data_IF_349381829787
#
_entry.id   IF_349381829787
#
_cell.length_a   1.000
_cell.length_b   1.000
_cell.length_c   1.000
_cell.angle_alpha   90.00
_cell.angle_beta   90.00
_cell.angle_gamma   90.00
#
_symmetry.space_group_name_H-M   'P 1'
#
loop_
_entity.id
_entity.type
_entity.pdbx_description
1 polymer ?
#
# COMPACT_ATOMS: atom_id res chain seq x y z
N UNK A 1 -10.62 -7.08 23.70
CA UNK A 1 -9.57 -7.42 23.16
C UNK A 1 -8.95 -5.48 22.41
N UNK A 2 -7.74 -4.59 22.95
CA UNK A 2 -7.73 -3.42 22.14
C UNK A 2 -6.52 -4.05 21.30
N UNK A 3 -6.17 -3.46 20.12
CA UNK A 3 -5.29 -3.25 19.23
C UNK A 3 -4.94 -2.33 19.19
N UNK A 4 -3.33 -2.18 19.11
CA UNK A 4 -2.19 -0.77 18.79
C UNK A 4 -1.92 -1.28 17.22
N UNK A 5 -2.32 -0.41 16.49
CA UNK A 5 -1.15 -0.01 15.13
C UNK A 5 -0.21 0.70 15.35
N UNK A 6 0.75 0.35 14.33
CA UNK A 6 1.78 1.88 14.48
C UNK A 6 2.31 2.11 12.88
N UNK A 7 1.73 3.01 12.12
CA UNK A 7 2.47 3.04 10.91
C UNK A 7 3.45 4.11 10.66
N UNK A 8 4.78 3.08 10.40
CA UNK A 8 6.05 4.20 10.66
C UNK A 8 6.78 4.55 9.19
N UNK A 9 6.71 5.74 9.17
CA UNK A 9 6.75 6.86 8.12
C UNK A 9 8.26 7.34 8.41
N UNK A 10 8.73 7.38 7.00
CA UNK A 10 10.26 8.35 7.59
C UNK A 10 10.52 9.80 8.15
N UNK A 11 9.19 10.00 8.07
CA UNK A 11 8.89 11.39 9.15
C UNK A 11 8.55 11.38 10.35
N UNK A 12 7.25 10.54 10.38
CA UNK A 12 6.20 10.42 11.26
C UNK A 12 6.15 9.33 11.42
N UNK A 13 6.03 8.65 12.80
CA UNK A 13 5.27 7.40 13.33
C UNK A 13 3.75 7.92 14.03
N UNK A 14 2.75 7.37 13.24
CA UNK A 14 1.28 7.37 14.10
C UNK A 14 1.22 6.22 14.43
N UNK A 15 0.38 6.48 15.69
CA UNK A 15 -0.25 5.03 16.14
C UNK A 15 -1.59 5.49 16.77
N UNK A 16 -2.13 4.44 16.65
CA UNK A 16 -3.98 4.31 16.43
C UNK A 16 -3.79 3.12 17.41
N UNK A 17 -5.51 3.11 18.31
CA UNK A 17 -5.61 2.13 19.53
C UNK A 17 -6.77 2.11 18.72
N UNK A 18 -7.57 0.47 18.44
CA UNK A 18 -8.76 0.30 17.96
C UNK A 18 -9.82 -1.03 19.17
N UNK A 19 -11.16 -0.53 19.25
CA UNK A 19 -11.39 -1.24 20.00
C UNK A 19 -12.25 -2.85 19.50
N UNK A 20 -12.57 -3.94 19.50
CA UNK A 20 -13.19 -5.00 19.15
C UNK A 20 -13.45 -5.13 18.15
N UNK A 21 -14.58 -3.91 17.77
CA UNK A 21 -15.33 -3.45 16.92
C UNK A 21 -14.51 -2.55 15.43
N UNK A 22 -13.41 -2.38 15.85
CA UNK A 22 -12.61 -1.37 14.76
C UNK A 22 -12.75 0.38 14.98
N UNK A 23 -13.44 0.07 16.18
CA UNK A 23 -13.63 2.24 16.62
C UNK A 23 -12.61 2.67 16.89
N UNK A 24 -12.11 3.55 16.43
CA UNK A 24 -10.43 4.30 17.02
C UNK A 24 -10.51 5.31 18.57
N UNK A 25 -10.36 4.68 19.26
CA UNK A 25 -10.41 4.68 20.72
C UNK A 25 -9.32 5.77 21.03
N UNK A 26 -8.37 5.71 20.80
CA UNK A 26 -6.62 6.71 20.17
C UNK A 26 -6.59 7.21 19.28
N UNK A 27 -5.64 8.12 18.96
CA UNK A 27 -4.31 8.44 17.99
C UNK A 27 -3.68 9.24 18.73
N UNK A 28 -2.69 8.90 18.25
CA UNK A 28 -0.99 9.92 18.31
C UNK A 28 -0.33 10.01 17.53
N UNK A 29 0.84 10.72 17.45
CA UNK A 29 1.95 10.88 16.44
C UNK A 29 2.94 11.55 17.05
N UNK A 30 4.28 11.07 16.66
CA UNK A 30 5.50 11.76 17.34
C UNK A 30 6.54 11.52 15.73
N UNK A 31 7.77 12.25 15.55
CA UNK A 31 8.59 12.53 14.42
C UNK A 31 9.00 11.04 14.91
N UNK A 32 9.17 10.31 13.44
CA UNK A 32 10.38 9.46 13.32
C UNK A 32 11.78 9.87 13.85
N UNK A 33 12.48 8.98 14.99
CA UNK A 33 13.94 8.96 15.17
C UNK A 33 14.47 8.26 14.62
N UNK A 34 15.36 8.71 13.95
CA UNK A 34 16.57 8.04 12.71
C UNK A 34 17.78 8.84 12.82
N UNK A 35 18.40 9.16 13.72
CA UNK A 35 19.62 9.65 13.95
C UNK A 35 20.38 7.88 14.32
N UNK A 36 20.19 6.84 14.61
CA UNK A 36 20.79 5.87 14.93
C UNK A 36 19.53 4.95 15.15
N UNK A 37 19.86 3.44 15.13
CA UNK A 37 19.00 2.31 15.23
C UNK A 37 18.57 2.31 16.80
N UNK A 38 19.69 2.64 17.64
CA UNK A 38 19.52 2.09 19.31
C UNK A 38 18.20 3.50 19.50
N UNK A 39 18.52 4.81 19.18
CA UNK A 39 17.75 5.84 19.10
C UNK A 39 16.06 5.96 18.88
N UNK A 40 16.07 4.97 17.54
CA UNK A 40 14.66 4.55 16.79
C UNK A 40 13.91 3.28 17.81
N UNK A 41 14.82 2.48 18.04
CA UNK A 41 14.21 1.87 18.94
C UNK A 41 13.95 1.90 20.57
N UNK A 42 14.56 2.69 21.26
CA UNK A 42 14.37 3.84 22.31
C UNK A 42 12.96 4.09 22.38
N UNK A 43 12.97 5.35 21.07
CA UNK A 43 11.52 6.12 20.98
C UNK A 43 10.23 5.70 20.67
N UNK A 44 10.61 4.55 19.73
CA UNK A 44 9.65 3.64 19.40
C UNK A 44 9.12 2.55 21.04
N UNK A 45 9.82 2.32 21.55
CA UNK A 45 9.26 1.34 22.36
C UNK A 45 8.99 2.49 23.45
N UNK A 46 9.27 3.47 23.64
CA UNK A 46 8.87 4.09 24.56
C UNK A 46 7.75 5.25 24.58
N UNK A 47 7.24 5.07 23.16
CA UNK A 47 6.02 5.54 22.55
C UNK A 47 4.94 4.49 22.70
N UNK A 48 5.31 3.45 22.62
CA UNK A 48 4.46 2.21 22.60
C UNK A 48 3.74 1.42 24.28
N UNK A 49 4.87 1.91 25.08
CA UNK A 49 4.66 2.22 26.63
C UNK A 49 3.86 2.67 26.88
N UNK A 50 4.18 4.12 26.45
CA UNK A 50 3.20 5.48 27.17
C UNK A 50 1.87 5.05 26.68
N UNK A 51 2.04 4.57 25.34
CA UNK A 51 0.10 4.46 25.07
C UNK A 51 -0.52 3.52 26.08
N UNK A 52 0.29 1.98 25.83
CA UNK A 52 -0.05 0.97 26.47
C UNK A 52 -0.70 1.17 28.05
N UNK A 53 -0.17 2.10 28.35
CA UNK A 53 -0.38 2.66 30.32
C UNK A 53 -1.40 3.49 30.04
N UNK A 54 -1.74 3.90 29.30
CA UNK A 54 -3.25 4.88 29.12
C UNK A 54 -4.60 3.81 29.32
N UNK A 55 -4.13 2.40 28.99
CA UNK A 55 -5.31 1.54 29.10
C UNK A 55 -5.21 0.25 29.90
N UNK A 56 -6.15 -0.09 30.90
CA UNK A 56 -6.07 -1.25 31.69
C UNK A 56 -6.03 -2.88 31.56
N UNK A 57 -6.41 -2.53 29.82
CA UNK A 57 -6.61 -4.08 29.32
C UNK A 57 -5.29 -4.18 28.43
N UNK A 58 -5.01 -5.36 28.17
CA UNK A 58 -3.71 -5.72 27.23
C UNK A 58 -3.85 -5.65 26.17
N UNK A 59 -3.07 -4.73 25.20
CA UNK A 59 -3.14 -4.05 23.95
C UNK A 59 -2.59 -5.06 22.91
N UNK A 60 -2.53 -5.42 21.74
CA UNK A 60 -1.89 -5.98 20.92
C UNK A 60 -0.54 -5.32 20.27
N UNK A 61 -0.57 -5.70 19.80
CA UNK A 61 0.68 -4.34 18.86
C UNK A 61 0.90 -5.10 17.30
N UNK A 62 0.61 -4.11 16.21
CA UNK A 62 1.00 -4.28 15.03
C UNK A 62 2.03 -3.38 14.55
N UNK A 63 2.92 -3.38 13.43
CA UNK A 63 3.64 -2.51 13.07
C UNK A 63 3.28 -2.29 11.39
N UNK A 64 3.12 -0.99 10.58
CA UNK A 64 3.16 -1.43 9.41
C UNK A 64 4.52 -0.64 9.07
N UNK A 65 5.44 -1.04 8.25
CA UNK A 65 6.64 -0.37 8.42
C UNK A 65 6.90 -0.36 6.43
N UNK A 66 7.96 0.28 6.22
CA UNK A 66 8.55 0.56 4.74
C UNK A 66 9.36 -0.71 4.91
N UNK A 67 9.52 -1.24 3.89
CA UNK A 67 10.27 -2.34 3.55
C UNK A 67 10.06 -3.92 3.90
N UNK A 68 11.19 -4.99 3.70
CA UNK A 68 10.65 -6.26 4.15
C UNK A 68 11.41 -6.76 5.01
N UNK A 69 11.41 -7.65 5.41
CA UNK A 69 12.00 -8.58 6.59
C UNK A 69 13.07 -10.11 5.68
N UNK A 70 14.48 -10.14 5.55
CA UNK A 70 15.35 -11.16 5.08
C UNK A 70 14.59 -13.07 5.32
N UNK A 71 13.83 -13.51 5.28
CA UNK A 71 13.06 -14.83 5.84
C UNK A 71 14.56 -15.28 6.66
N UNK A 72 15.55 -15.10 6.01
CA UNK A 72 16.88 -16.67 6.41
C UNK A 72 17.48 -15.54 7.60
N UNK A 73 17.82 -14.67 7.85
CA UNK A 73 18.16 -13.37 8.83
C UNK A 73 17.24 -12.93 9.46
N UNK A 74 16.37 -12.98 8.92
CA UNK A 74 15.36 -11.57 10.44
C UNK A 74 15.55 -10.76 10.08
N UNK A 75 16.14 -9.56 9.53
CA UNK A 75 16.91 -8.18 9.33
C UNK A 75 15.92 -7.55 8.11
N UNK A 76 15.40 -6.34 8.75
CA UNK A 76 15.17 -5.57 7.84
C UNK A 76 15.78 -5.42 7.26
N UNK A 77 14.85 -4.91 5.88
CA UNK A 77 15.86 -4.65 4.08
C UNK A 77 14.69 -3.68 2.84
N UNK A 78 15.46 -2.89 2.35
CA UNK A 78 14.70 -2.23 1.43
C UNK A 78 13.78 -0.97 2.18
N UNK A 79 14.15 -0.52 3.49
CA UNK A 79 13.51 -0.04 4.14
C UNK A 79 13.85 1.89 3.53
N UNK A 80 13.28 2.47 3.41
CA UNK A 80 13.47 3.98 3.24
C UNK A 80 13.45 4.48 4.38
N UNK A 81 13.73 4.16 6.03
CA UNK A 81 14.26 4.45 7.20
C UNK A 81 15.48 3.41 7.36
N UNK A 82 16.54 4.14 7.10
CA UNK A 82 18.01 3.63 6.29
C UNK A 82 18.51 3.12 7.79
N UNK A 83 17.85 3.61 8.67
CA UNK A 83 18.86 2.83 9.93
C UNK A 83 18.38 1.66 10.59
N UNK A 84 16.99 1.23 9.48
CA UNK A 84 16.49 -0.05 9.99
C UNK A 84 17.05 -1.29 9.27
N UNK A 85 17.39 -1.12 7.87
CA UNK A 85 18.21 -1.84 7.08
C UNK A 85 19.23 -2.46 8.20
N UNK A 86 19.52 -3.68 7.51
CA UNK A 86 20.41 -4.76 8.33
C UNK A 86 20.04 -5.18 9.54
N UNK A 87 18.72 -4.52 10.37
CA UNK A 87 18.57 -4.88 11.93
C UNK A 87 17.50 -6.12 12.10
N UNK A 88 17.18 -6.09 13.19
CA UNK A 88 16.40 -7.26 14.25
C UNK A 88 15.68 -6.88 15.01
N UNK A 89 14.63 -5.33 14.22
CA UNK A 89 14.10 -4.85 14.81
C UNK A 89 12.57 -5.57 15.73
N UNK A 90 12.18 -6.43 14.97
CA UNK A 90 10.81 -6.93 15.04
C UNK A 90 11.68 -7.57 16.67
N UNK A 91 12.32 -8.52 16.71
CA UNK A 91 13.10 -9.33 17.90
C UNK A 91 13.52 -8.39 19.10
N UNK A 92 14.38 -6.88 18.96
CA UNK A 92 14.55 -6.26 19.67
C UNK A 92 13.25 -5.72 20.36
N UNK A 93 12.27 -4.94 19.27
CA UNK A 93 11.38 -4.89 20.18
C UNK A 93 10.36 -5.75 21.41
N UNK A 94 10.38 -7.02 20.57
CA UNK A 94 9.65 -8.00 21.14
C UNK A 94 9.92 -8.54 22.58
N UNK A 95 11.67 -8.41 22.59
CA UNK A 95 12.52 -8.31 23.57
C UNK A 95 12.24 -7.06 24.65
N UNK A 96 12.07 -5.70 24.25
CA UNK A 96 12.26 -4.81 25.22
C UNK A 96 10.74 -4.84 25.50
N UNK A 97 9.55 -5.24 24.76
CA UNK A 97 8.15 -4.68 25.20
C UNK A 97 7.82 -6.28 26.24
N UNK A 98 8.36 -7.22 26.07
CA UNK A 98 7.91 -8.40 26.40
C UNK A 98 6.54 -9.22 26.10
N UNK A 99 6.37 -8.87 24.81
CA UNK A 99 5.25 -8.93 24.05
C UNK A 99 5.33 -9.44 22.75
N UNK A 100 4.74 -10.57 21.84
CA UNK A 100 4.88 -10.55 20.60
C UNK A 100 4.41 -8.93 19.80
N UNK A 101 4.96 -9.51 18.55
CA UNK A 101 4.86 -7.63 18.23
C UNK A 101 4.65 -8.33 16.38
N UNK A 102 3.25 -7.87 15.50
CA UNK A 102 3.12 -8.60 14.37
C UNK A 102 3.88 -7.40 13.74
N UNK A 103 4.06 -7.47 12.67
CA UNK A 103 4.14 -6.35 11.19
C UNK A 103 4.24 -6.63 10.06
N UNK A 104 4.08 -5.91 8.91
CA UNK A 104 3.81 -5.99 7.69
C UNK A 104 4.28 -5.04 6.79
N UNK A 105 4.27 -4.80 6.00
CA UNK A 105 4.70 -3.50 4.60
C UNK A 105 3.33 -2.71 4.81
N UNK A 106 3.39 -1.70 4.08
CA UNK A 106 2.28 -1.00 4.02
C UNK A 106 1.23 -1.12 3.12
N UNK A 107 1.04 -2.00 1.97
CA UNK A 107 0.38 -2.39 1.01
C UNK A 107 -0.38 -3.88 1.51
N UNK A 108 0.41 -4.65 2.12
CA UNK A 108 -0.33 -5.45 3.26
C UNK A 108 -1.10 -4.97 4.27
N UNK A 109 -0.59 -4.04 4.97
CA UNK A 109 -1.50 -3.22 6.01
C UNK A 109 -2.30 -2.68 5.10
N UNK A 110 -2.16 -2.07 4.19
CA UNK A 110 -3.34 -1.52 3.24
C UNK A 110 -4.58 -1.97 2.93
N UNK A 111 -3.90 -3.53 2.56
CA UNK A 111 -5.16 -4.37 2.20
C UNK A 111 -5.69 -5.30 3.13
N UNK A 112 -5.14 -5.21 4.29
CA UNK A 112 -6.04 -5.82 5.92
C UNK A 112 -6.51 -5.17 6.38
N UNK A 113 -6.67 -4.03 6.25
CA UNK A 113 -7.52 -2.50 6.74
C UNK A 113 -8.84 -3.09 5.91
N UNK A 114 -8.82 -2.67 4.96
CA UNK A 114 -9.52 -2.63 3.69
C UNK A 114 -10.51 -3.63 3.22
N UNK A 115 -10.17 -4.77 3.93
CA UNK A 115 -10.38 -6.07 4.08
C UNK A 115 -10.96 -6.89 5.11
N UNK A 116 -10.95 -6.05 6.26
CA UNK A 116 -11.60 -6.05 7.60
C UNK A 116 -12.91 -5.47 7.97
N UNK A 117 -12.87 -4.15 7.81
CA UNK A 117 -13.51 -3.64 7.81
C UNK A 117 -13.80 -1.97 6.75
N UNK A 118 -13.44 -1.91 5.85
CA UNK A 118 -13.70 -1.00 4.62
C UNK A 118 -14.14 -1.66 3.44
N UNK A 119 -13.46 -0.94 2.38
CA UNK A 119 -14.30 -1.83 1.08
C UNK A 119 -14.46 -3.11 0.35
N UNK A 120 -13.42 -3.57 1.57
CA UNK A 120 -14.09 -4.95 0.95
C UNK A 120 -14.22 -6.24 2.06
N UNK A 121 -14.40 -5.94 3.15
CA UNK A 121 -15.06 -5.94 4.40
C UNK A 121 -15.82 -7.38 3.64
N UNK A 122 -16.59 -7.85 3.08
CA UNK A 122 -17.52 -9.21 2.64
C UNK A 122 -17.00 -9.74 1.17
N UNK A 123 -15.63 -9.28 0.50
CA UNK A 123 -15.05 -10.02 -0.33
C UNK A 123 -14.35 -11.36 0.33
N UNK A 124 -13.97 -12.56 -0.53
CA UNK A 124 -13.31 -13.46 -0.13
C UNK A 124 -11.65 -13.28 -1.38
N UNK A 125 -11.38 -12.60 -1.95
CA UNK A 125 -10.29 -12.15 -2.64
C UNK A 125 -10.43 -10.69 -3.12
N UNK A 126 -9.28 -10.12 -1.77
CA UNK A 126 -9.13 -8.86 -2.42
C UNK A 126 -7.59 -8.70 -2.68
N UNK A 127 -7.85 -7.51 -3.86
CA UNK A 127 -6.34 -6.94 -4.06
C UNK A 127 -6.40 -5.71 -3.97
N UNK A 128 -5.23 -5.40 -2.65
CA UNK A 128 -5.36 -4.00 -2.37
C UNK A 128 -3.93 -3.13 -3.54
N UNK A 129 -4.68 -2.10 -3.66
CA UNK A 129 -3.72 -1.55 -4.92
C UNK A 129 -3.56 -0.21 -4.26
N UNK A 130 -2.20 0.27 -4.06
CA UNK A 130 -1.64 1.37 -3.85
C UNK A 130 -1.16 2.05 -4.88
N UNK A 131 -1.85 3.58 -5.06
CA UNK A 131 -1.32 4.38 -6.48
C UNK A 131 -1.29 5.37 -5.97
N UNK A 132 -0.04 5.89 -5.07
CA UNK A 132 0.47 6.87 -4.99
C UNK A 132 1.83 7.55 -5.70
N UNK A 133 2.85 8.19 -5.16
CA UNK A 133 4.26 8.21 -5.50
C UNK A 133 4.94 7.18 -6.53
N UNK A 134 4.45 5.77 -5.54
CA UNK A 134 5.17 4.69 -6.72
C UNK A 134 4.09 3.75 -6.73
N UNK A 135 4.00 2.52 -6.46
CA UNK A 135 2.89 1.34 -7.01
C UNK A 135 2.50 0.20 -6.05
N UNK A 136 2.55 0.10 -4.72
CA UNK A 136 2.18 -1.07 -4.28
C UNK A 136 0.84 -1.76 -4.53
N UNK A 137 1.33 -3.20 -3.59
CA UNK A 137 -0.05 -3.70 -3.62
C UNK A 137 -0.25 -4.92 -2.82
N UNK A 138 -1.14 -5.40 -2.26
CA UNK A 138 -1.55 -6.40 -1.02
C UNK A 138 -2.55 -7.36 -2.42
N UNK A 139 -2.31 -9.23 -1.03
CA UNK A 139 -3.24 -10.07 -1.17
C UNK A 139 -3.72 -10.93 -0.34
N UNK A 140 -5.24 -10.44 -0.35
CA UNK A 140 -6.29 -10.92 0.53
C UNK A 140 -6.59 -12.48 0.16
N UNK A 141 -6.84 -13.25 0.56
CA UNK A 141 -7.08 -14.96 0.20
C UNK A 141 -8.01 -15.17 1.21
N UNK A 142 -9.36 -15.64 1.52
CA UNK A 142 -9.74 -16.11 2.69
C UNK A 142 -9.28 -15.55 4.12
N UNK A 143 -9.63 -14.12 3.93
CA UNK A 143 -9.00 -13.32 5.07
C UNK A 143 -7.83 -13.38 5.83
N UNK A 144 -7.18 -14.14 4.88
CA UNK A 144 -5.79 -14.13 5.19
C UNK A 144 -4.81 -13.58 4.39
N UNK A 145 -3.69 -12.71 4.96
CA UNK A 145 -3.10 -12.10 3.93
C UNK A 145 -2.19 -13.08 3.02
N UNK A 146 -2.12 -12.79 1.81
CA UNK A 146 -1.13 -14.01 0.89
C UNK A 146 0.03 -13.12 0.64
N UNK A 147 1.44 -13.75 1.57
CA UNK A 147 3.05 -12.69 1.45
C UNK A 147 3.44 -13.50 0.29
N UNK A 148 3.05 -14.86 0.07
CA UNK A 148 3.87 -15.92 -0.73
C UNK A 148 5.19 -16.37 -0.07
N UNK A 149 5.93 -17.16 -0.57
CA UNK A 149 7.16 -17.83 -0.02
C UNK A 149 8.23 -16.92 -0.37
N UNK A 150 8.31 -15.74 -0.99
CA UNK A 150 9.28 -15.16 -1.17
C UNK A 150 9.15 -13.44 -0.17
N UNK A 151 8.14 -13.78 -0.27
CA UNK A 151 7.36 -11.77 0.72
C UNK A 151 7.24 -11.38 -0.69
N UNK A 152 7.04 -11.39 -1.90
CA UNK A 152 6.83 -10.77 -2.85
C UNK A 152 5.41 -10.72 -3.32
N UNK A 153 4.53 -11.15 -3.01
CA UNK A 153 3.21 -11.49 -3.28
C UNK A 153 2.88 -10.06 -3.36
N UNK A 154 1.76 -9.59 -4.42
CA UNK A 154 1.34 -7.92 -4.62
C UNK A 154 2.64 -6.72 -4.73
N UNK A 155 3.51 -7.33 -5.63
CA UNK A 155 4.63 -6.49 -6.19
C UNK A 155 4.48 -6.44 -7.70
N UNK A 156 3.16 -6.11 -7.57
CA UNK A 156 2.36 -6.16 -9.27
C UNK A 156 3.24 -4.74 -9.81
N UNK A 157 3.36 -3.84 -9.53
CA UNK A 157 3.86 -2.38 -9.79
C UNK A 157 5.63 -2.77 -10.22
N UNK A 158 6.21 -3.54 -10.46
CA UNK A 158 7.83 -4.38 -10.86
C UNK A 158 6.92 -5.33 -12.26
N UNK A 159 5.96 -5.91 -12.26
CA UNK A 159 6.18 -6.23 -13.46
C UNK A 159 5.88 -5.35 -14.63
N UNK A 160 7.00 -6.25 -16.18
CA UNK A 160 6.47 -5.30 -17.16
C UNK A 160 4.85 -4.21 -17.02
N UNK A 161 4.78 -3.29 -18.10
CA UNK A 161 3.40 -2.70 -18.58
C UNK A 161 2.96 -3.73 -19.31
N UNK A 162 1.83 -4.48 -19.44
CA UNK A 162 1.69 -5.74 -20.39
C UNK A 162 0.96 -4.36 -21.63
N UNK A 163 0.85 -5.61 -22.72
CA UNK A 163 1.23 -5.46 -24.15
C UNK A 163 1.73 -3.74 -24.00
N UNK A 164 2.92 -3.43 -23.60
CA UNK A 164 3.79 -2.47 -23.45
C UNK A 164 4.11 -2.12 -24.96
N UNK A 165 3.31 -0.55 -25.82
CA UNK A 165 3.77 -0.51 -26.78
C UNK A 165 5.24 1.02 -27.04
N UNK A 166 5.64 1.17 -27.43
CA UNK A 166 6.36 1.99 -27.68
C UNK A 166 6.13 3.27 -28.62
N UNK A 167 5.58 3.16 -29.27
CA UNK A 167 4.24 4.21 -30.01
C UNK A 167 3.35 4.94 -29.25
N UNK A 168 2.62 4.01 -28.20
CA UNK A 168 1.50 4.55 -27.72
C UNK A 168 2.26 4.74 -26.27
N UNK A 169 3.01 4.16 -25.30
CA UNK A 169 3.39 4.34 -24.14
C UNK A 169 4.64 5.28 -23.71
N UNK A 170 4.79 6.02 -24.89
CA UNK A 170 6.51 6.61 -24.90
C UNK A 170 7.65 5.29 -24.47
N UNK A 171 8.91 6.40 -24.37
CA UNK A 171 10.31 5.30 -24.59
C UNK A 171 10.18 4.59 -23.62
N UNK A 172 10.88 3.65 -23.90
CA UNK A 172 11.16 2.72 -22.80
C UNK A 172 11.74 3.36 -21.22
N UNK A 173 10.84 2.37 -20.46
CA UNK A 173 12.10 3.35 -19.07
C UNK A 173 12.19 2.50 -18.31
N UNK A 174 13.86 2.61 -17.48
CA UNK A 174 14.15 1.81 -16.51
C UNK A 174 14.08 2.35 -14.92
N UNK A 175 13.23 1.13 -14.61
CA UNK A 175 12.72 1.13 -13.00
C UNK A 175 13.90 1.27 -12.19
N UNK A 176 13.80 1.54 -10.86
CA UNK A 176 14.50 1.78 -10.00
C UNK A 176 15.40 0.24 -9.37
N UNK A 177 14.34 -0.93 -9.44
CA UNK A 177 14.38 -2.27 -9.72
C UNK A 177 15.38 -2.88 -10.62
N UNK A 178 16.04 -2.11 -11.23
CA UNK A 178 16.81 -2.32 -12.30
C UNK A 178 16.14 -3.32 -14.00
N UNK A 179 14.91 -3.46 -13.76
CA UNK A 179 13.96 -4.29 -15.15
C UNK A 179 13.59 -2.60 -15.71
N UNK A 180 13.00 -3.03 -17.13
CA UNK A 180 12.62 -2.12 -18.14
C UNK A 180 10.55 -1.96 -18.07
N UNK A 181 10.31 -0.96 -18.17
CA UNK A 181 8.88 -0.92 -18.38
C UNK A 181 8.01 -1.56 -17.48
N UNK A 182 8.77 -1.34 -16.34
CA UNK A 182 7.92 -1.80 -14.67
C UNK A 182 6.37 -0.77 -14.56
N UNK A 183 5.44 -1.62 -14.69
CA UNK A 183 4.04 -0.97 -14.39
C UNK A 183 4.08 0.12 -13.52
N UNK A 184 4.61 0.62 -12.93
CA UNK A 184 4.72 2.00 -11.66
C UNK A 184 5.29 2.68 -12.50
N UNK A 185 6.14 2.66 -12.97
CA UNK A 185 6.74 3.60 -14.25
C UNK A 185 5.67 4.51 -14.94
N UNK A 186 4.23 3.69 -14.91
CA UNK A 186 3.31 4.29 -16.24
C UNK A 186 2.07 4.50 -15.12
N UNK A 187 1.57 3.75 -14.22
CA UNK A 187 0.58 3.93 -13.12
C UNK A 187 0.80 5.03 -12.07
N UNK A 188 1.81 5.22 -12.20
CA UNK A 188 2.03 6.00 -10.17
C UNK A 188 1.89 7.54 -10.28
N UNK A 189 1.88 8.17 -9.54
CA UNK A 189 2.18 9.83 -9.84
C UNK A 189 2.93 10.09 -10.12
N UNK A 190 4.21 9.95 -9.52
CA UNK A 190 5.62 9.86 -10.71
C UNK A 190 5.58 9.53 -12.41
N UNK A 191 5.05 8.32 -12.42
CA UNK A 191 5.08 7.53 -13.87
C UNK A 191 3.70 8.49 -14.91
N UNK A 192 2.93 9.27 -14.08
CA UNK A 192 1.72 9.92 -14.49
C UNK A 192 2.74 11.43 -14.82
N UNK A 193 3.00 12.17 -13.82
CA UNK A 193 3.98 13.38 -14.18
C UNK A 193 5.15 13.65 -14.96
N UNK A 194 6.03 12.58 -14.92
CA UNK A 194 6.82 11.90 -16.12
C UNK A 194 6.24 11.97 -17.35
N UNK A 195 5.25 11.18 -17.80
CA UNK A 195 4.31 11.30 -18.98
C UNK A 195 3.66 12.21 -19.55
N UNK A 196 3.30 13.44 -19.02
CA UNK A 196 3.03 14.76 -18.86
C UNK A 196 4.28 15.74 -19.09
N UNK A 197 5.39 15.60 -18.69
CA UNK A 197 6.66 16.04 -19.62
C UNK A 197 7.06 15.50 -20.65
N UNK A 198 7.10 14.09 -20.84
CA UNK A 198 7.32 14.03 -22.09
C UNK A 198 6.19 14.51 -23.55
N UNK A 199 5.37 15.10 -22.70
CA UNK A 199 4.57 15.30 -24.23
C UNK A 199 4.39 17.00 -23.86
N UNK A 200 5.38 17.41 -23.03
CA UNK A 200 5.78 19.05 -23.16
C UNK A 200 4.86 19.95 -22.25
N UNK A 201 4.45 19.26 -21.37
CA UNK A 201 3.55 19.45 -20.10
C UNK A 201 4.47 19.77 -18.99
N UNK A 202 4.29 20.73 -18.22
CA UNK A 202 4.94 21.34 -17.04
C UNK A 202 3.98 21.34 -15.83
N UNK A 203 4.01 20.21 -14.84
CA UNK A 203 3.71 20.13 -13.84
C UNK A 203 4.36 19.08 -12.22
N UNK A 204 4.39 19.87 -11.28
CA UNK A 204 5.69 19.78 -10.07
C UNK A 204 5.10 18.40 -9.69
N UNK A 205 3.72 17.79 -9.76
CA UNK A 205 3.26 16.38 -9.29
C UNK A 205 1.99 16.16 -10.00
N UNK A 206 1.76 14.89 -9.59
CA UNK A 206 0.05 14.39 -9.63
C UNK A 206 -0.83 14.83 -9.93
N UNK A 207 -0.98 15.64 -8.77
CA UNK A 207 -2.39 16.82 -8.61
C UNK A 207 -2.29 17.82 -9.20
N UNK A 208 -0.95 18.51 -9.81
CA UNK A 208 -1.02 19.63 -10.58
C UNK A 208 -1.84 18.69 -12.21
N UNK A 209 -1.18 18.05 -12.58
CA UNK A 209 -1.56 17.37 -13.62
C UNK A 209 -3.03 17.14 -13.53
N UNK A 210 -3.74 16.47 -12.48
CA UNK A 210 -5.32 16.51 -12.41
C UNK A 210 -6.05 17.81 -12.43
N UNK A 211 -5.45 19.04 -11.84
CA UNK A 211 -5.76 19.97 -11.79
C UNK A 211 -6.06 20.70 -12.97
N UNK A 212 -4.97 20.31 -13.65
CA UNK A 212 -4.87 20.83 -15.39
C UNK A 212 -5.89 19.65 -16.49
N UNK A 213 -6.20 18.62 -15.71
CA UNK A 213 -7.45 17.79 -16.57
C UNK A 213 -8.70 18.32 -16.22
N UNK A 214 -9.22 18.70 -14.93
CA UNK A 214 -10.54 19.67 -14.34
C UNK A 214 -10.46 20.58 -15.15
N UNK A 215 -9.55 21.93 -15.38
CA UNK A 215 -9.24 22.92 -16.11
C UNK A 215 -9.70 22.59 -17.72
N UNK A 216 -9.64 21.32 -18.26
CA UNK A 216 -10.21 21.03 -19.58
C UNK A 216 -8.23 21.15 -20.75
N UNK A 217 -7.32 21.07 -20.41
CA UNK A 217 -6.20 21.26 -21.03
C UNK A 217 -6.09 19.51 -21.57
N UNK A 218 -5.77 20.17 -23.37
CA UNK A 218 -6.27 18.87 -23.99
C UNK A 218 -4.87 18.19 -24.20
N UNK A 219 -3.92 18.57 -23.52
CA UNK A 219 -2.64 17.19 -23.26
C UNK A 219 -2.71 16.57 -22.19
N UNK A 220 -3.14 17.04 -20.60
CA UNK A 220 -3.33 16.12 -19.58
C UNK A 220 -4.69 15.56 -20.08
N UNK A 221 -5.78 16.23 -20.70
CA UNK A 221 -6.97 15.31 -21.45
C UNK A 221 -6.31 14.28 -21.68
N UNK A 222 -5.53 14.26 -22.87
CA UNK A 222 -4.91 12.50 -23.57
C UNK A 222 -4.33 12.06 -22.75
N UNK A 223 -3.03 12.79 -21.94
CA UNK A 223 -2.64 11.72 -21.10
C UNK A 223 -3.55 10.88 -20.07
N UNK A 224 -4.42 11.30 -19.44
CA UNK A 224 -5.40 10.91 -18.61
C UNK A 224 -6.32 9.58 -19.39
N UNK A 225 -6.24 9.48 -20.57
CA UNK A 225 -7.20 8.68 -21.49
C UNK A 225 -6.41 7.03 -21.47
N UNK A 226 -4.51 7.88 -21.82
CA UNK A 226 -3.82 6.91 -22.23
C UNK A 226 -3.03 5.98 -20.26
N UNK A 227 -3.38 6.85 -19.07
CA UNK A 227 -3.63 7.15 -17.94
C UNK A 227 -4.48 5.37 -17.50
N UNK A 228 -5.20 5.72 -18.05
CA UNK A 228 -6.61 5.25 -18.01
C UNK A 228 -6.30 3.75 -18.21
N UNK A 229 -5.89 3.79 -19.72
CA UNK A 229 -6.43 2.36 -20.34
C UNK A 229 -4.66 1.66 -19.71
N UNK A 230 -3.32 2.43 -19.48
CA UNK A 230 -2.36 1.30 -18.83
C UNK A 230 -2.75 1.07 -17.31
N UNK A 231 -3.28 1.46 -16.61
CA UNK A 231 -4.20 1.24 -15.11
C UNK A 231 -5.05 0.15 -15.69
N UNK A 232 -6.52 -0.16 -16.99
CA UNK A 232 -6.71 -1.63 -16.97
C UNK A 232 -5.73 -2.39 -17.39
N UNK A 233 -4.93 -2.43 -18.33
CA UNK A 233 -3.90 -3.15 -19.34
C UNK A 233 -3.26 -4.02 -17.09
N UNK A 234 -2.76 -2.93 -16.38
CA UNK A 234 -2.18 -3.71 -15.21
C UNK A 234 -3.30 -4.15 -14.35
N UNK A 235 -4.84 -3.54 -14.33
CA UNK A 235 -5.50 -4.75 -13.50
C UNK A 235 -6.14 -5.60 -14.36
N UNK A 236 -5.93 -5.87 -15.58
CA UNK A 236 -6.72 -6.76 -15.98
C UNK A 236 -5.50 -8.03 -16.12
N UNK A 237 -4.49 -7.80 -15.76
CA UNK A 237 -3.32 -8.99 -15.26
C UNK A 237 -3.44 -9.46 -14.11
N UNK A 238 -4.05 -8.79 -12.80
CA UNK A 238 -3.94 -8.89 -11.69
C UNK A 238 -5.93 -9.87 -11.87
N UNK A 239 -6.70 -9.37 -12.44
CA UNK A 239 -8.00 -10.14 -12.78
C UNK A 239 -7.61 -11.43 -13.55
N UNK A 240 -6.74 -11.53 -14.72
CA UNK A 240 -6.46 -12.69 -15.25
C UNK A 240 -5.35 -13.85 -14.54
N UNK A 241 -4.96 -13.30 -13.44
CA UNK A 241 -4.39 -13.97 -12.50
C UNK A 241 -4.84 -14.66 -11.11
N UNK A 242 -5.17 -13.64 -10.29
CA UNK A 242 -5.74 -13.91 -9.30
C UNK A 242 -7.57 -13.84 -9.14
N UNK A 243 -8.19 -13.16 -9.78
CA UNK A 243 -9.58 -13.55 -10.31
C UNK A 243 -10.16 -12.54 -8.88
N UNK A 244 -10.15 -11.45 -8.81
CA UNK A 244 -10.26 -11.01 -7.36
C UNK A 244 -11.88 -10.68 -7.49
N UNK A 245 -12.78 -10.50 -6.44
CA UNK A 245 -14.02 -10.12 -6.01
C UNK A 245 -13.88 -8.49 -6.52
N UNK A 246 -12.54 -7.96 -5.51
CA UNK A 246 -12.96 -6.46 -5.41
C UNK A 246 -11.40 -6.08 -5.47
N UNK A 247 -10.87 -5.52 -6.12
CA UNK A 247 -10.04 -4.75 -6.52
C UNK A 247 -10.45 -3.21 -5.33
N UNK A 248 -9.26 -2.67 -4.59
CA UNK A 248 -9.18 -1.47 -3.65
C UNK A 248 -8.17 -0.78 -4.10
N UNK A 249 -8.15 0.43 -4.46
CA UNK A 249 -7.51 1.52 -4.75
C UNK A 249 -7.66 2.55 -3.53
N UNK A 250 -6.11 2.26 -2.95
CA UNK A 250 -5.66 3.52 -2.34
C UNK A 250 -4.44 4.38 -2.94
N UNK A 251 -3.94 5.34 -1.97
CA UNK A 251 -2.95 6.46 -2.27
C UNK A 251 -3.24 7.25 -2.57
N UNK A 252 -2.91 8.53 -3.63
CA UNK A 252 -3.34 9.85 -3.76
C UNK A 252 -4.02 10.09 -4.88
N UNK A 253 -4.05 9.16 -5.80
CA UNK A 253 -4.71 9.25 -7.18
C UNK A 253 -6.02 8.53 -6.61
N UNK A 254 -6.52 7.87 -5.55
CA UNK A 254 -8.00 7.06 -5.27
C UNK A 254 -8.76 8.24 -4.62
N UNK A 255 -8.23 9.45 -4.86
CA UNK A 255 -9.11 10.36 -4.89
C UNK A 255 -9.77 10.88 -6.07
N UNK A 256 -9.34 10.36 -7.17
CA UNK A 256 -9.30 11.12 -8.12
C UNK A 256 -10.83 10.20 -9.10
N UNK A 257 -12.21 10.39 -8.67
CA UNK A 257 -13.53 9.71 -9.33
C UNK A 257 -13.29 9.07 -10.28
N UNK A 258 -12.68 10.27 -11.54
CA UNK A 258 -12.45 9.94 -12.74
C UNK A 258 -11.60 8.23 -12.94
N UNK A 259 -10.98 7.63 -12.55
CA UNK A 259 -10.45 6.79 -12.22
C UNK A 259 -10.71 5.79 -12.26
N UNK A 260 -12.23 5.32 -11.83
CA UNK A 260 -13.21 4.88 -11.29
C UNK A 260 -14.41 4.35 -12.41
N UNK A 261 -14.55 5.20 -13.41
CA UNK A 261 -15.85 5.35 -14.28
C UNK A 261 -15.50 4.68 -15.39
N UNK A 262 -16.41 3.69 -15.24
CA UNK A 262 -16.24 2.90 -16.27
C UNK A 262 -14.79 1.87 -16.38
N UNK A 263 -14.04 1.82 -15.62
CA UNK A 263 -12.81 1.36 -15.58
C UNK A 263 -12.72 -0.34 -15.39
N UNK A 264 -14.26 -0.97 -15.26
CA UNK A 264 -14.76 -2.47 -15.37
C UNK A 264 -14.67 -2.61 -17.03
N UNK A 265 -15.45 -1.59 -17.49
CA UNK A 265 -15.51 -1.82 -18.64
C UNK A 265 -13.95 -1.55 -19.51
N UNK A 266 -13.07 -1.09 -19.20
CA UNK A 266 -11.67 -0.82 -19.80
C UNK A 266 -10.99 -2.28 -19.42
N UNK A 267 -11.10 -2.78 -18.12
CA UNK A 267 -10.37 -3.63 -18.10
C UNK A 267 -10.98 -5.27 -18.82
N UNK A 268 -12.27 -5.15 -19.42
CA UNK A 268 -12.65 -6.21 -20.22
C UNK A 268 -12.34 -6.56 -21.19
N UNK A 269 -11.43 -5.32 -21.66
CA UNK A 269 -10.95 -5.36 -23.29
C UNK A 269 -9.37 -6.13 -22.88
N UNK A 270 -8.61 -6.29 -21.83
CA UNK A 270 -7.40 -7.14 -21.78
C UNK A 270 -7.75 -8.23 -20.76
N UNK A 271 -8.93 -8.82 -20.57
CA UNK A 271 -8.97 -10.10 -19.60
C UNK A 271 -9.33 -11.30 -20.73
N UNK A 272 -8.82 -12.28 -20.31
CA UNK A 272 -9.47 -13.57 -21.24
C UNK A 272 -11.02 -13.79 -21.44
N UNK A 273 -11.71 -13.41 -20.37
CA UNK A 273 -12.88 -13.11 -20.71
C UNK A 273 -13.68 -11.98 -21.41
N UNK A 274 -15.03 -12.07 -21.56
CA UNK A 274 -14.99 -10.60 -22.32
C UNK A 274 -15.68 -9.96 -21.30
N UNK A 275 -16.21 -10.38 -20.20
CA UNK A 275 -16.82 -9.51 -19.17
C UNK A 275 -16.21 -9.54 -17.74
N UNK A 276 -15.80 -8.24 -17.36
CA UNK A 276 -15.08 -8.17 -15.97
C UNK A 276 -16.40 -8.21 -14.87
N UNK A 277 -16.54 -8.86 -13.98
CA UNK A 277 -16.95 -8.91 -12.71
C UNK A 277 -16.29 -8.35 -11.60
N UNK A 278 -14.95 -7.79 -11.49
CA UNK A 278 -14.47 -7.49 -10.42
C UNK A 278 -14.85 -5.94 -9.94
N UNK A 279 -15.23 -5.66 -8.97
CA UNK A 279 -15.16 -4.69 -8.36
C UNK A 279 -14.34 -3.70 -8.08
N UNK A 280 -13.33 -2.31 -8.49
CA UNK A 280 -12.78 -1.48 -8.83
C UNK A 280 -13.31 -0.45 -7.98
N UNK A 281 -12.80 -0.13 -6.17
CA UNK A 281 -13.67 1.10 -6.52
C UNK A 281 -11.95 1.86 -5.27
N UNK A 282 -12.53 2.91 -4.93
CA UNK A 282 -11.82 3.75 -4.02
C UNK A 282 -11.84 3.15 -2.37
N UNK A 283 -10.20 3.23 -2.11
CA UNK A 283 -10.39 2.72 -0.13
C UNK A 283 -11.41 3.95 0.26
N UNK A 284 -12.03 2.94 2.05
CA UNK A 284 -12.48 3.95 2.59
C UNK A 284 -12.01 4.30 3.47
N UNK A 285 -10.89 3.57 4.06
CA UNK A 285 -9.75 4.18 5.09
C UNK A 285 -8.59 5.26 4.48
N UNK A 286 -8.39 5.81 3.39
CA UNK A 286 -7.55 6.02 2.90
C UNK A 286 -6.49 6.37 3.84
N UNK A 287 -5.71 7.53 3.96
CA UNK A 287 -4.75 7.28 4.61
C UNK A 287 -4.55 6.76 6.11
N UNK A 288 -5.39 6.41 6.52
CA UNK A 288 -5.52 5.64 7.86
C UNK A 288 -5.68 4.23 7.87
N UNK A 289 -5.64 3.39 6.29
CA UNK A 289 -5.73 2.22 6.43
C UNK A 289 -4.43 1.50 6.90
N UNK A 290 -3.24 2.33 6.51
CA UNK A 290 -1.81 1.22 7.54
C UNK A 290 -2.01 0.89 8.47
N UNK A 291 -2.30 2.00 9.36
CA UNK A 291 -2.15 2.51 10.81
C UNK A 291 -3.47 1.47 11.31
N UNK A 292 -4.58 1.24 10.88
CA UNK A 292 -5.51 0.13 11.04
C UNK A 292 -5.29 -1.07 10.59
N UNK A 293 -4.82 -1.46 9.03
CA UNK A 293 -4.22 -2.64 9.38
C UNK A 293 -3.29 -3.19 10.16
N UNK A 294 -2.33 -2.15 10.46
CA UNK A 294 -1.42 -2.53 11.43
C UNK A 294 -1.80 -3.17 12.85
N UNK A 295 -2.95 -2.41 13.17
CA UNK A 295 -3.93 -2.54 14.51
C UNK A 295 -4.50 -4.11 14.26
N UNK A 296 -5.09 -4.44 13.51
CA UNK A 296 -6.01 -6.12 12.79
C UNK A 296 -4.89 -6.94 12.96
N UNK A 297 -4.00 -6.81 12.19
CA UNK A 297 -1.97 -7.43 12.33
C UNK A 297 -2.06 -7.99 13.44
N UNK A 298 -1.79 -7.33 14.51
CA UNK A 298 -1.73 -7.29 15.95
C UNK A 298 -2.54 -8.20 16.55
N UNK A 299 -3.67 -7.58 16.58
CA UNK A 299 -5.11 -8.71 16.96
C UNK A 299 -5.31 -10.51 16.23
N UNK A 300 -4.42 -10.75 15.25
CA UNK A 300 -4.76 -11.47 14.52
C UNK A 300 -3.48 -12.65 15.15
N UNK A 301 -2.38 -11.91 15.08
CA UNK A 301 -0.66 -12.52 15.50
C UNK A 301 -1.29 -13.12 17.12
N UNK A 302 -1.83 -12.80 17.64
CA UNK A 302 -2.73 -13.11 19.52
C UNK A 302 -3.43 -14.07 19.55
N UNK A 303 -4.51 -14.03 18.19
CA UNK A 303 -5.68 -15.16 18.44
C UNK A 303 -5.20 -16.21 17.82
N UNK A 304 -4.11 -16.32 17.08
CA UNK A 304 -3.57 -18.02 16.51
C UNK A 304 -4.19 -17.92 15.20
N UNK A 305 -4.55 -16.94 14.56
CA UNK A 305 -5.23 -16.42 13.08
C UNK A 305 -3.84 -16.44 11.87
N UNK A 306 -3.23 -16.97 11.95
CA UNK A 306 -1.85 -17.10 10.66
C UNK A 306 -2.01 -18.68 10.19
#
# INVERSE_FOLDING_TARGET
MLSMGLDIGGTKTEAAILDAAGNTLLTQRIRTEKSDYRAFLTSLSNFIQTLQASFSEPVSIGLCLPGTEDAGTRLIKNSNIVVLNQQPLIQDLERTLRQPVAWDNDANCFTLSESTDGAGAHAGIVFGAILGTGCGGGLLMNKTLWRGRNGNAGEWGHNPLPHYNALQDGPAVRCYCGQLNCTESYISGSGLTRQFSLLGGDALDARAVFTLIAQGDPTAASLFRLFRDQLARAFASVVNIYDPDIIVVGGGLSRVPAIFSGMTDEVSKYIFNTTCSTLIVPAVHGDSSGVRGAAWLGRDALSGQH
#
